data_IF_953954698088
#
_entry.id   IF_953954698088
#
_cell.length_a   1.000
_cell.length_b   1.000
_cell.length_c   1.000
_cell.angle_alpha   90.00
_cell.angle_beta   90.00
_cell.angle_gamma   90.00
#
_symmetry.space_group_name_H-M   'P 1'
#
loop_
_entity.id
_entity.type
_entity.pdbx_description
1 polymer ?
#
# COMPACT_ATOMS: atom_id res chain seq x y z
N UNK A 1 -2.52 -24.42 -29.82
CA UNK A 1 -2.77 -22.97 -30.56
C UNK A 1 -4.39 -23.84 -31.49
N UNK A 2 -4.97 -22.93 -31.24
CA UNK A 2 -6.74 -23.50 -32.14
C UNK A 2 -7.58 -22.10 -32.46
N UNK A 3 -8.27 -22.64 -33.19
CA UNK A 3 -9.30 -21.10 -33.51
C UNK A 3 -10.75 -21.44 -33.25
N UNK A 4 -11.10 -20.49 -32.81
CA UNK A 4 -12.72 -20.62 -32.21
C UNK A 4 -13.18 -19.56 -32.74
N UNK A 5 -14.28 -19.58 -33.40
CA UNK A 5 -15.58 -18.25 -34.06
C UNK A 5 -13.85 -17.09 -34.37
N UNK A 6 -13.10 -17.60 -35.23
CA UNK A 6 -12.32 -16.37 -36.27
C UNK A 6 -11.12 -15.71 -35.07
N UNK A 7 -11.30 -16.36 -33.67
CA UNK A 7 -10.35 -15.97 -32.85
C UNK A 7 -9.39 -17.04 -32.73
N UNK A 8 -7.96 -16.72 -32.09
CA UNK A 8 -6.62 -17.72 -32.11
C UNK A 8 -6.38 -17.58 -30.16
N UNK A 9 -6.42 -18.79 -30.14
CA UNK A 9 -6.43 -19.18 -28.95
C UNK A 9 -4.93 -19.54 -28.34
N UNK A 10 -4.10 -19.57 -27.65
CA UNK A 10 -2.93 -20.01 -26.47
C UNK A 10 -3.18 -20.60 -25.06
N UNK A 11 -3.16 -21.94 -24.95
CA UNK A 11 -3.74 -22.27 -23.39
C UNK A 11 -4.71 -21.47 -22.89
N UNK A 12 -6.11 -21.40 -23.43
CA UNK A 12 -7.72 -21.02 -23.64
C UNK A 12 -7.52 -19.26 -23.66
N UNK A 13 -6.05 -18.56 -23.70
CA UNK A 13 -6.19 -17.04 -23.85
C UNK A 13 -6.29 -17.00 -25.48
N UNK A 14 -6.51 -15.57 -25.35
CA UNK A 14 -7.11 -14.75 -26.69
C UNK A 14 -5.84 -14.51 -27.04
N UNK A 15 -4.96 -14.51 -28.40
CA UNK A 15 -4.14 -14.20 -28.98
C UNK A 15 -4.56 -12.61 -29.37
N UNK A 16 -3.68 -11.60 -28.63
CA UNK A 16 -4.53 -10.12 -28.97
C UNK A 16 -2.80 -9.57 -30.02
N UNK A 17 -3.53 -8.92 -30.86
CA UNK A 17 -3.17 -8.57 -32.04
C UNK A 17 -2.13 -7.07 -31.53
N UNK A 18 -1.08 -6.80 -31.68
CA UNK A 18 -0.41 -5.28 -31.54
C UNK A 18 -1.74 -3.99 -31.37
N UNK A 19 -2.43 -4.05 -32.96
CA UNK A 19 -3.25 -3.00 -32.73
C UNK A 19 -4.23 -2.85 -31.61
N UNK A 20 -4.72 -4.00 -31.04
CA UNK A 20 -5.36 -4.09 -30.36
C UNK A 20 -5.11 -4.14 -28.77
N UNK A 21 -3.73 -4.55 -28.78
CA UNK A 21 -3.06 -4.26 -26.97
C UNK A 21 -3.59 -3.11 -26.39
N UNK A 22 -3.50 -1.51 -26.72
CA UNK A 22 -3.71 -0.45 -25.84
C UNK A 22 -4.75 -0.59 -25.24
N UNK A 23 -6.06 -1.04 -26.24
CA UNK A 23 -7.59 -0.85 -25.73
C UNK A 23 -7.50 -2.27 -24.85
N UNK A 24 -7.03 -3.41 -24.95
CA UNK A 24 -7.36 -4.51 -24.08
C UNK A 24 -6.51 -4.12 -22.58
N UNK A 25 -5.23 -3.26 -22.84
CA UNK A 25 -4.87 -2.41 -21.43
C UNK A 25 -5.33 -1.68 -20.57
N UNK A 26 -6.43 -0.53 -21.35
CA UNK A 26 -7.12 -0.16 -21.18
C UNK A 26 -8.73 -0.50 -20.19
N UNK A 27 -8.91 -1.65 -21.05
CA UNK A 27 -9.92 -2.26 -19.92
C UNK A 27 -10.04 -2.67 -18.98
N UNK A 28 -8.41 -3.71 -18.79
CA UNK A 28 -7.53 -4.25 -17.68
C UNK A 28 -7.60 -3.39 -17.13
N UNK A 29 -7.33 -1.67 -16.86
CA UNK A 29 -7.25 -0.69 -15.91
C UNK A 29 -8.14 -0.27 -15.58
N UNK A 30 -9.75 0.17 -16.41
CA UNK A 30 -10.28 0.83 -16.07
C UNK A 30 -10.94 0.57 -14.68
N UNK A 31 -10.93 -0.18 -13.29
CA UNK A 31 -11.57 -0.25 -12.42
C UNK A 31 -10.00 -0.16 -11.41
N UNK A 32 -9.15 0.52 -11.67
CA UNK A 32 -7.75 0.63 -10.59
C UNK A 32 -7.93 -0.41 -9.82
N UNK A 33 -8.18 -1.74 -9.98
CA UNK A 33 -7.87 -2.73 -9.17
C UNK A 33 -6.55 -2.60 -9.03
N UNK A 34 -6.00 -3.65 -7.93
CA UNK A 34 -4.64 -4.05 -7.39
C UNK A 34 -4.25 -4.56 -8.24
N UNK A 35 -2.79 -4.16 -8.60
CA UNK A 35 -1.59 -5.02 -9.55
C UNK A 35 -2.30 -6.38 -9.55
N UNK A 36 -2.04 -7.25 -9.19
CA UNK A 36 -2.31 -8.50 -8.95
C UNK A 36 -3.30 -9.17 -9.47
N UNK A 37 -5.26 -8.47 -8.64
CA UNK A 37 -5.83 -8.80 -9.62
C UNK A 37 -6.25 -8.66 -10.60
N UNK A 38 -5.25 -7.39 -11.59
CA UNK A 38 -5.11 -6.93 -13.02
C UNK A 38 -4.46 -8.22 -13.59
N UNK A 39 -3.81 -8.76 -13.16
CA UNK A 39 -2.86 -9.68 -13.93
C UNK A 39 -3.38 -11.21 -13.72
N UNK A 40 -3.51 -10.83 -12.96
CA UNK A 40 -4.78 -12.45 -12.32
C UNK A 40 -6.07 -12.83 -13.52
N UNK A 41 -6.50 -11.36 -13.74
CA UNK A 41 -7.78 -11.31 -15.00
C UNK A 41 -7.13 -11.36 -16.31
N UNK A 42 -5.75 -10.74 -16.60
CA UNK A 42 -5.59 -10.61 -17.85
C UNK A 42 -4.98 -12.09 -18.60
N UNK A 43 -4.01 -12.47 -17.46
CA UNK A 43 -3.66 -14.25 -17.80
C UNK A 43 -4.70 -15.15 -17.60
N UNK A 44 -5.85 -14.93 -17.79
CA UNK A 44 -7.13 -15.91 -18.01
C UNK A 44 -7.36 -15.89 -19.31
N UNK A 45 -7.62 -14.55 -19.81
CA UNK A 45 -8.33 -13.97 -20.91
C UNK A 45 -7.86 -13.72 -22.15
N UNK A 46 -6.20 -13.30 -21.67
CA UNK A 46 -5.43 -12.85 -22.76
C UNK A 46 -3.68 -13.22 -22.91
N UNK A 47 -3.37 -13.26 -24.37
CA UNK A 47 -1.79 -13.60 -24.59
C UNK A 47 -1.43 -12.34 -25.42
N UNK A 48 -0.06 -12.31 -25.25
CA UNK A 48 0.57 -11.96 -25.55
C UNK A 48 2.57 -12.30 -24.80
N UNK A 49 3.26 -12.38 -25.92
CA UNK A 49 4.61 -12.25 -25.20
C UNK A 49 4.54 -10.85 -24.95
N UNK A 50 5.30 -10.54 -23.51
CA UNK A 50 5.12 -8.99 -22.45
C UNK A 50 3.86 -8.65 -22.01
N UNK A 51 2.78 -9.23 -21.70
CA UNK A 51 1.46 -8.45 -21.39
C UNK A 51 2.09 -7.89 -20.04
N UNK A 52 2.63 -8.54 -19.08
CA UNK A 52 2.28 -8.34 -17.45
C UNK A 52 3.56 -7.64 -17.43
N UNK A 53 4.64 -6.92 -18.40
CA UNK A 53 5.22 -5.68 -18.27
C UNK A 53 4.61 -4.85 -18.53
N UNK A 54 3.80 -5.11 -19.53
CA UNK A 54 2.90 -3.35 -20.18
C UNK A 54 2.01 -3.17 -18.98
N UNK A 55 1.53 -4.04 -18.78
CA UNK A 55 0.29 -3.97 -17.38
C UNK A 55 0.84 -3.24 -16.46
N UNK A 56 2.30 -3.86 -15.96
CA UNK A 56 2.65 -2.90 -14.60
C UNK A 56 3.48 -1.71 -15.24
N UNK A 57 3.35 -1.13 -16.59
CA UNK A 57 4.03 0.00 -17.00
C UNK A 57 2.83 1.36 -17.08
N UNK A 58 2.16 0.10 -17.89
CA UNK A 58 0.20 1.22 -17.57
C UNK A 58 0.20 1.30 -16.25
N UNK A 59 0.66 0.94 -15.00
CA UNK A 59 -0.16 1.30 -13.80
C UNK A 59 0.70 2.38 -13.23
N UNK A 60 2.10 1.91 -13.39
CA UNK A 60 3.43 2.54 -12.84
C UNK A 60 2.89 4.65 -13.41
N UNK A 61 2.61 4.53 -14.74
CA UNK A 61 2.19 5.56 -15.26
C UNK A 61 0.97 6.32 -14.84
N UNK A 62 -0.05 5.88 -13.99
CA UNK A 62 -1.62 6.24 -13.67
C UNK A 62 -1.26 6.79 -12.45
N UNK A 63 -1.31 7.96 -12.19
CA UNK A 63 -1.82 8.81 -11.01
C UNK A 63 -2.89 8.91 -10.14
N UNK A 64 -4.01 7.78 -10.55
CA UNK A 64 -4.79 7.20 -9.30
C UNK A 64 -4.16 6.10 -8.58
N UNK A 65 -3.36 5.00 -9.38
CA UNK A 65 -2.94 4.01 -9.07
C UNK A 65 -1.67 4.04 -7.89
N UNK A 66 -1.25 5.31 -8.40
CA UNK A 66 0.00 5.85 -7.73
C UNK A 66 -0.38 6.28 -6.37
N UNK A 67 -1.65 7.47 -6.40
CA UNK A 67 -2.49 8.24 -4.73
C UNK A 67 -2.58 6.78 -3.91
N UNK A 68 -3.03 6.10 -4.67
CA UNK A 68 -3.69 4.56 -3.64
C UNK A 68 -2.82 3.45 -3.42
N UNK A 69 -1.43 3.82 -3.93
CA UNK A 69 -0.42 3.35 -4.06
C UNK A 69 -0.41 2.36 -2.21
N UNK A 70 -0.19 1.53 -1.70
CA UNK A 70 0.10 1.43 -0.06
C UNK A 70 1.62 1.36 0.17
N UNK A 71 1.58 2.62 0.70
CA UNK A 71 2.90 3.09 1.61
C UNK A 71 3.46 2.14 2.71
N UNK A 72 3.92 0.47 2.29
CA UNK A 72 4.39 0.08 3.38
C UNK A 72 5.27 0.25 4.10
N UNK A 73 6.64 0.83 3.59
CA UNK A 73 7.78 1.41 4.11
C UNK A 73 7.15 2.19 5.65
N UNK A 74 7.61 1.79 6.73
CA UNK A 74 6.83 2.19 7.73
C UNK A 74 8.52 2.65 8.29
N UNK A 75 8.62 4.02 8.33
CA UNK A 75 10.05 4.64 9.21
C UNK A 75 10.89 3.91 9.97
N UNK A 76 12.26 3.62 10.35
CA UNK A 76 12.31 2.80 11.19
C UNK A 76 12.27 3.53 12.75
N UNK A 77 11.80 2.65 13.93
CA UNK A 77 11.62 3.18 14.83
C UNK A 77 13.36 3.74 15.45
N UNK A 78 13.02 5.09 15.77
CA UNK A 78 14.23 5.74 16.41
C UNK A 78 14.38 5.49 17.57
N UNK A 79 15.11 4.59 18.67
CA UNK A 79 15.38 4.60 19.64
C UNK A 79 16.11 5.91 20.61
N UNK A 80 15.08 5.89 21.61
CA UNK A 80 15.59 7.77 22.77
C UNK A 80 16.74 7.23 22.86
N UNK A 81 17.59 8.10 23.53
CA UNK A 81 19.09 7.81 24.16
C UNK A 81 18.64 7.62 25.92
N UNK A 82 19.53 6.69 26.48
CA UNK A 82 19.24 5.96 27.56
C UNK A 82 19.40 7.55 28.77
N UNK A 83 18.99 8.07 29.39
CA UNK A 83 19.25 8.59 30.39
C UNK A 83 19.99 8.15 31.08
N UNK A 84 21.16 8.64 32.30
CA UNK A 84 21.77 8.44 33.14
C UNK A 84 21.50 8.50 34.97
N UNK A 85 20.46 9.76 35.06
CA UNK A 85 20.55 9.95 36.41
C UNK A 85 18.94 10.56 36.05
N UNK A 86 17.99 10.50 37.20
CA UNK A 86 16.21 10.75 37.38
C UNK A 86 16.63 12.15 36.86
N UNK A 87 15.39 12.60 36.33
CA UNK A 87 14.83 13.72 35.87
C UNK A 87 15.98 14.66 34.55
N UNK A 88 16.28 13.80 34.20
CA UNK A 88 17.12 14.39 32.82
C UNK A 88 16.57 14.70 31.57
N UNK A 89 15.33 13.68 31.43
CA UNK A 89 14.49 13.85 30.48
C UNK A 89 13.31 13.72 31.12
N UNK A 90 12.10 13.94 30.74
CA UNK A 90 10.87 14.00 31.40
C UNK A 90 9.89 13.93 30.00
N UNK A 91 8.98 12.71 29.99
CA UNK A 91 7.70 12.68 29.37
C UNK A 91 6.82 13.00 30.18
N UNK A 92 5.96 14.65 29.50
CA UNK A 92 5.06 15.07 29.54
C UNK A 92 3.69 15.01 28.85
N UNK A 93 2.31 14.63 29.50
CA UNK A 93 1.23 14.55 28.41
C UNK A 93 -0.09 15.10 29.20
N UNK A 94 -0.57 15.63 28.45
CA UNK A 94 -1.87 16.12 29.32
C UNK A 94 -3.66 15.21 29.70
N UNK A 95 -3.32 14.62 30.26
CA UNK A 95 -5.32 13.47 30.42
C UNK A 95 -5.84 14.23 30.94
N UNK A 96 -7.02 13.72 30.12
CA UNK A 96 -8.47 13.61 30.86
C UNK A 96 -9.25 12.35 31.32
N UNK A 97 -9.72 12.17 32.61
CA UNK A 97 -10.70 11.62 33.38
C UNK A 97 -11.92 11.88 32.62
N UNK A 98 -12.66 10.60 32.30
CA UNK A 98 -14.03 11.07 32.72
C UNK A 98 -14.91 11.12 33.48
N UNK A 99 -13.88 11.03 34.96
CA UNK A 99 -14.72 11.14 36.16
C UNK A 99 -14.17 12.23 36.44
N UNK A 100 -15.70 13.23 36.26
CA UNK A 100 -15.89 14.62 36.74
C UNK A 100 -15.12 15.72 35.76
N UNK A 101 -14.76 15.55 34.77
CA UNK A 101 -13.89 16.14 33.75
C UNK A 101 -12.59 17.21 34.44
N UNK A 102 -11.98 16.49 35.12
CA UNK A 102 -10.66 17.14 35.65
C UNK A 102 -9.30 16.54 34.65
N UNK A 103 -8.85 17.58 34.16
CA UNK A 103 -7.23 17.24 33.49
C UNK A 103 -6.33 17.08 34.38
N UNK A 104 -4.84 16.45 34.25
CA UNK A 104 -4.45 16.15 34.48
C UNK A 104 -3.23 16.24 34.11
N UNK A 105 -1.14 16.82 34.48
CA UNK A 105 -0.94 16.68 33.31
C UNK A 105 0.07 15.64 33.78
N UNK A 106 0.32 14.49 33.69
CA UNK A 106 1.24 12.99 33.41
C UNK A 106 2.98 13.41 33.11
N UNK A 107 3.31 13.53 34.25
CA UNK A 107 5.06 13.24 33.70
C UNK A 107 5.33 12.23 34.13
N UNK A 108 6.11 11.62 33.52
CA UNK A 108 7.16 10.71 33.67
C UNK A 108 8.67 10.56 33.38
N UNK A 109 9.25 10.08 34.51
CA UNK A 109 10.80 9.97 34.19
C UNK A 109 11.00 9.10 33.36
N UNK A 110 12.23 9.49 32.65
CA UNK A 110 12.61 8.40 31.51
C UNK A 110 13.76 7.13 32.52
N UNK A 111 14.44 7.44 33.64
CA UNK A 111 15.15 6.98 33.60
C UNK A 111 14.59 5.96 35.29
N UNK A 112 13.80 6.27 35.95
CA UNK A 112 13.10 5.58 37.04
C UNK A 112 12.37 5.32 36.40
N UNK A 113 11.74 5.41 35.73
CA UNK A 113 9.83 5.46 35.14
C UNK A 113 8.73 5.43 36.55
N UNK A 114 9.59 6.81 37.23
CA UNK A 114 8.23 7.27 38.17
C UNK A 114 7.61 8.22 37.47
N UNK A 115 6.24 7.92 37.85
CA UNK A 115 4.89 8.63 37.33
C UNK A 115 4.28 9.49 38.13
N UNK A 116 4.36 10.54 37.68
CA UNK A 116 3.88 12.20 38.37
C UNK A 116 2.55 12.58 38.44
N UNK A 117 1.50 12.72 38.83
CA UNK A 117 0.40 13.65 38.60
C UNK A 117 0.03 14.64 38.78
N UNK A 118 0.43 15.54 38.30
CA UNK A 118 -0.50 17.04 38.83
C UNK A 118 -1.68 17.52 37.89
#
# INVERSE_FOLDING_TARGET
MHVNNGLIFFNDCVIVPEKLRPKVLGLLHESHQGVNRRRKRARKLFYWPGISREIADMIAKCKTCEKYKPRTTKEPLILHEMTNLPYQKLACDIQVLDFGSKSFLAMIDYYSKWLELI
#
